data_IF_776162636314
#
_entry.id   IF_776162636314
#
_cell.length_a   1.000
_cell.length_b   1.000
_cell.length_c   1.000
_cell.angle_alpha   90.00
_cell.angle_beta   90.00
_cell.angle_gamma   90.00
#
_symmetry.space_group_name_H-M   'P 1'
#
loop_
_entity.id
_entity.type
_entity.pdbx_description
1 polymer ?
#
# COMPACT_ATOMS: atom_id res chain seq x y z
N UNK A 1 -8.29 37.47 -15.29
CA UNK A 1 -8.78 36.50 -13.90
C UNK A 1 -8.36 37.68 -12.85
N UNK A 2 -8.98 38.05 -11.95
CA UNK A 2 -8.92 38.69 -10.59
C UNK A 2 -8.79 37.74 -9.46
N UNK A 3 -7.64 37.92 -9.38
CA UNK A 3 -8.23 36.77 -7.90
C UNK A 3 -9.15 37.33 -7.31
N UNK A 4 -10.08 36.33 -6.23
CA UNK A 4 -11.25 36.65 -5.10
C UNK A 4 -10.44 37.63 -4.07
N UNK A 5 -10.90 38.40 -3.63
CA UNK A 5 -10.70 39.34 -2.96
C UNK A 5 -10.15 39.31 -0.91
N UNK A 6 -10.93 38.03 -1.32
CA UNK A 6 -10.58 36.99 0.52
C UNK A 6 -9.07 36.20 0.62
N UNK A 7 -8.45 35.84 -1.06
CA UNK A 7 -7.48 35.35 -1.27
C UNK A 7 -6.33 35.69 -1.08
N UNK A 8 -6.19 36.93 -1.51
CA UNK A 8 -5.59 37.99 -1.46
C UNK A 8 -5.34 38.70 -0.27
N UNK A 9 -6.35 38.90 0.82
CA UNK A 9 -6.20 39.30 2.04
C UNK A 9 -5.18 38.31 2.93
N UNK A 10 -5.87 36.78 2.16
CA UNK A 10 -4.88 35.98 3.03
C UNK A 10 -3.82 35.68 2.77
N UNK A 11 -3.13 35.57 1.49
CA UNK A 11 -2.08 35.98 1.36
C UNK A 11 -0.95 37.46 1.67
N UNK A 12 -1.41 38.29 1.14
CA UNK A 12 -0.98 39.26 2.00
C UNK A 12 -0.59 39.39 3.07
N UNK A 13 -1.62 38.85 4.64
CA UNK A 13 -1.12 38.40 5.51
C UNK A 13 -0.02 37.84 6.13
N UNK A 14 -0.01 36.23 5.50
CA UNK A 14 0.98 35.42 5.38
C UNK A 14 2.31 36.42 5.18
N UNK A 15 2.35 37.23 4.08
CA UNK A 15 3.46 37.31 3.46
C UNK A 15 3.99 38.68 4.54
N UNK A 16 2.85 39.20 5.48
CA UNK A 16 3.21 40.59 6.53
C UNK A 16 3.66 39.33 7.46
N UNK A 17 3.32 38.32 7.91
CA UNK A 17 3.88 37.61 9.02
C UNK A 17 5.46 37.33 8.52
N UNK A 18 5.44 36.99 7.61
CA UNK A 18 6.86 36.28 7.39
C UNK A 18 8.01 37.56 7.18
N UNK A 19 7.73 38.72 6.55
CA UNK A 19 8.05 40.09 7.09
C UNK A 19 8.32 40.08 8.14
N UNK A 20 7.36 40.35 9.22
CA UNK A 20 7.08 40.76 10.92
C UNK A 20 8.43 39.27 11.59
N UNK A 21 9.01 37.88 10.66
CA UNK A 21 9.62 36.94 11.85
C UNK A 21 10.91 37.65 11.20
N UNK A 22 10.88 37.96 9.84
CA UNK A 22 12.62 38.39 8.77
C UNK A 22 13.15 39.58 9.38
N UNK A 23 12.02 40.44 10.04
CA UNK A 23 12.35 42.00 10.39
C UNK A 23 12.86 41.77 12.27
N UNK A 24 12.27 40.65 12.71
CA UNK A 24 12.63 40.09 14.11
C UNK A 24 13.98 39.62 14.09
N UNK A 25 14.44 38.60 13.16
CA UNK A 25 15.71 37.78 13.03
C UNK A 25 16.47 38.86 12.55
N UNK A 26 16.39 39.83 11.74
CA UNK A 26 17.24 40.53 11.54
C UNK A 26 17.90 41.55 12.80
N UNK A 27 16.72 42.12 13.60
CA UNK A 27 17.07 42.95 14.83
C UNK A 27 17.53 42.05 15.90
N UNK A 28 17.89 40.75 15.86
CA UNK A 28 18.28 39.91 16.81
C UNK A 28 19.62 39.74 16.08
N UNK A 29 20.10 39.10 15.03
CA UNK A 29 21.16 39.35 14.16
C UNK A 29 22.12 40.79 14.41
N UNK A 30 21.44 41.64 14.08
CA UNK A 30 21.97 43.22 14.27
C UNK A 30 22.03 43.77 15.60
N UNK A 31 21.45 43.15 16.84
CA UNK A 31 21.84 43.60 18.07
C UNK A 31 22.84 42.49 18.54
N UNK A 32 22.87 41.47 18.16
CA UNK A 32 24.28 40.67 18.23
C UNK A 32 25.40 40.86 17.79
N UNK A 33 25.57 41.75 16.49
CA UNK A 33 27.03 42.15 15.88
C UNK A 33 27.25 43.57 16.81
N UNK A 34 26.23 44.08 17.03
CA UNK A 34 26.56 45.43 17.71
C UNK A 34 27.09 45.85 19.13
N UNK A 35 26.59 44.21 19.64
CA UNK A 35 26.75 44.00 21.09
C UNK A 35 28.17 43.50 21.27
N UNK A 36 29.14 43.05 20.32
CA UNK A 36 30.34 42.13 20.58
C UNK A 36 29.54 40.95 21.47
N UNK A 37 28.62 40.48 20.74
CA UNK A 37 28.30 39.00 20.86
C UNK A 37 29.24 38.08 20.69
N UNK A 38 29.64 36.94 21.68
CA UNK A 38 30.34 36.52 20.90
C UNK A 38 29.42 35.09 20.39
N UNK A 39 29.99 34.84 19.26
CA UNK A 39 28.63 33.43 18.72
C UNK A 39 28.96 32.31 19.43
N UNK A 40 28.76 31.90 20.17
CA UNK A 40 28.83 30.61 20.99
C UNK A 40 28.62 29.75 20.21
N UNK A 41 28.95 29.27 19.27
CA UNK A 41 29.54 27.66 18.80
C UNK A 41 29.70 26.46 19.74
N UNK A 42 29.37 26.96 20.98
CA UNK A 42 29.08 25.80 21.94
C UNK A 42 28.07 25.06 21.72
N UNK A 43 27.18 24.48 20.45
CA UNK A 43 26.33 23.32 20.61
C UNK A 43 26.71 22.24 21.54
N UNK A 44 26.14 22.34 22.80
CA UNK A 44 26.09 21.48 23.98
C UNK A 44 25.96 19.79 23.99
N UNK A 45 25.81 19.30 22.64
CA UNK A 45 26.01 17.86 22.20
C UNK A 45 26.16 17.88 20.89
N UNK A 46 27.35 18.06 20.39
CA UNK A 46 28.20 17.63 19.52
C UNK A 46 26.98 15.93 18.27
N UNK A 47 26.25 16.96 17.51
CA UNK A 47 25.66 15.71 16.45
C UNK A 47 26.82 15.44 15.76
N UNK A 48 27.19 13.73 16.04
CA UNK A 48 28.24 13.53 15.41
C UNK A 48 28.21 13.30 14.44
N UNK A 49 28.60 14.09 13.16
CA UNK A 49 29.04 14.48 12.15
C UNK A 49 29.32 13.05 11.58
N UNK A 50 29.14 11.32 11.98
CA UNK A 50 29.64 10.34 11.42
C UNK A 50 28.42 10.71 10.40
N UNK A 51 29.48 11.13 9.15
CA UNK A 51 28.87 10.56 7.98
C UNK A 51 29.23 9.41 8.20
N UNK A 52 28.22 8.74 7.73
CA UNK A 52 27.93 7.21 7.85
C UNK A 52 28.86 6.52 7.09
N UNK A 53 29.87 7.12 7.15
CA UNK A 53 30.93 6.30 5.62
C UNK A 53 31.52 5.21 6.24
N UNK A 54 32.01 5.15 7.96
CA UNK A 54 32.35 3.71 7.84
C UNK A 54 31.40 2.76 8.25
N UNK A 55 30.47 3.06 8.51
CA UNK A 55 28.86 2.39 9.07
C UNK A 55 29.16 1.37 7.03
N UNK A 56 29.04 2.63 5.79
CA UNK A 56 28.66 2.09 4.93
C UNK A 56 29.64 1.59 4.66
N UNK A 57 30.77 1.66 5.11
CA UNK A 57 32.32 0.71 4.56
C UNK A 57 32.62 -0.55 5.03
N UNK A 58 31.82 -0.72 6.14
CA UNK A 58 31.81 -1.70 6.65
C UNK A 58 30.42 -2.66 6.06
N UNK A 59 29.04 -1.99 6.02
CA UNK A 59 28.28 -2.56 4.97
C UNK A 59 29.18 -3.11 3.24
N UNK A 60 29.64 -2.38 3.24
CA UNK A 60 30.26 -2.78 1.44
C UNK A 60 31.14 -4.23 2.02
N UNK A 61 32.18 -4.06 2.59
CA UNK A 61 32.74 -5.33 2.96
C UNK A 61 32.07 -6.15 3.64
N UNK A 62 31.00 -6.00 3.88
CA UNK A 62 30.13 -7.20 4.25
C UNK A 62 29.44 -7.63 2.74
N UNK A 63 29.21 -6.72 1.94
CA UNK A 63 28.48 -7.53 1.09
C UNK A 63 29.17 -7.91 -0.22
N UNK A 64 31.13 -7.32 0.04
CA UNK A 64 31.78 -8.03 -0.94
C UNK A 64 32.01 -9.25 -0.04
N UNK A 65 32.71 -9.41 1.05
CA UNK A 65 32.25 -10.90 1.51
C UNK A 65 31.34 -12.17 1.18
N UNK A 66 30.30 -11.24 1.20
CA UNK A 66 28.99 -12.40 1.14
C UNK A 66 29.19 -12.49 -0.73
N UNK A 67 29.57 -11.99 -1.44
CA UNK A 67 30.20 -12.12 -2.49
C UNK A 67 30.45 -12.96 -3.15
N UNK A 68 31.73 -13.06 -2.16
CA UNK A 68 32.93 -13.66 -2.37
C UNK A 68 32.73 -15.54 -2.01
N UNK A 69 31.38 -15.45 -1.21
CA UNK A 69 31.16 -16.91 -0.63
C UNK A 69 29.84 -17.93 -1.82
N UNK A 70 29.45 -16.65 -2.73
CA UNK A 70 28.69 -16.93 -3.09
C UNK A 70 29.38 -17.39 -4.50
N UNK A 71 30.26 -16.64 -4.75
CA UNK A 71 31.17 -17.22 -6.01
C UNK A 71 32.08 -18.34 -5.67
N UNK A 72 32.60 -18.50 -4.44
CA UNK A 72 33.15 -19.68 -3.88
C UNK A 72 31.46 -21.27 -3.99
N UNK A 73 30.95 -20.99 -4.08
CA UNK A 73 29.58 -21.51 -3.67
C UNK A 73 29.03 -22.45 -5.46
N UNK A 74 29.51 -21.19 -6.27
CA UNK A 74 28.92 -21.31 -7.52
C UNK A 74 30.58 -21.94 -8.71
N UNK A 75 31.72 -21.74 -7.96
CA UNK A 75 32.43 -22.36 -8.42
C UNK A 75 33.19 -23.43 -7.65
N UNK A 76 32.25 -23.94 -6.49
CA UNK A 76 32.56 -25.45 -6.56
C UNK A 76 31.47 -26.35 -6.80
N UNK A 77 30.57 -25.86 -7.26
CA UNK A 77 29.02 -26.19 -7.28
C UNK A 77 29.61 -26.24 -8.94
N UNK A 78 30.54 -27.83 -9.40
CA UNK A 78 30.06 -27.75 -10.72
C UNK A 78 29.09 -27.64 -11.95
N UNK A 79 29.25 -27.72 -12.60
CA UNK A 79 28.31 -27.30 -13.81
C UNK A 79 27.31 -28.77 -13.01
N UNK A 80 25.80 -28.77 -13.01
CA UNK A 80 24.64 -29.84 -12.82
C UNK A 80 23.95 -29.92 -14.37
N UNK A 81 24.80 -30.62 -14.94
CA UNK A 81 24.24 -30.84 -16.49
C UNK A 81 24.11 -32.73 -16.73
N UNK A 82 22.92 -32.94 -16.42
CA UNK A 82 22.22 -33.97 -16.19
C UNK A 82 22.69 -34.66 -17.49
N UNK A 83 23.32 -35.88 -17.37
CA UNK A 83 23.77 -36.83 -18.41
C UNK A 83 22.54 -36.75 -19.66
N UNK A 84 23.10 -36.92 -20.91
CA UNK A 84 22.29 -37.22 -21.99
C UNK A 84 21.13 -38.03 -21.26
N UNK A 85 21.57 -39.22 -20.55
CA UNK A 85 20.47 -40.44 -20.85
C UNK A 85 19.72 -40.18 -19.71
N UNK A 86 19.58 -38.68 -18.76
CA UNK A 86 19.05 -38.72 -17.70
C UNK A 86 18.20 -37.47 -18.08
N UNK A 87 18.35 -36.60 -18.60
CA UNK A 87 17.15 -35.77 -19.49
C UNK A 87 16.71 -36.65 -20.34
N UNK A 88 16.89 -37.41 -21.31
CA UNK A 88 16.08 -38.64 -21.76
C UNK A 88 15.01 -39.05 -21.51
N UNK A 89 15.06 -39.67 -20.19
CA UNK A 89 14.59 -40.22 -19.03
C UNK A 89 13.15 -38.86 -18.65
N UNK A 90 14.03 -38.41 -18.33
CA UNK A 90 12.85 -36.98 -17.98
C UNK A 90 12.51 -36.32 -18.94
N UNK A 91 12.76 -36.14 -20.51
CA UNK A 91 11.63 -35.78 -21.30
C UNK A 91 10.37 -37.16 -21.56
N UNK A 92 11.31 -38.08 -21.45
CA UNK A 92 9.96 -39.44 -22.12
C UNK A 92 8.94 -39.53 -20.43
N UNK A 93 9.09 -39.35 -19.48
CA UNK A 93 8.51 -38.54 -18.34
C UNK A 93 7.59 -37.62 -18.60
N UNK A 94 7.88 -36.71 -19.23
CA UNK A 94 7.13 -35.55 -19.31
C UNK A 94 6.09 -35.85 -20.43
N UNK A 95 6.73 -36.16 -21.71
CA UNK A 95 5.57 -36.56 -22.77
C UNK A 95 4.89 -37.44 -22.17
N UNK A 96 5.17 -38.64 -21.80
CA UNK A 96 4.14 -39.53 -21.14
C UNK A 96 3.16 -39.15 -19.75
N UNK A 97 3.31 -37.91 -19.04
CA UNK A 97 2.66 -36.77 -18.51
C UNK A 97 1.91 -36.49 -18.90
N UNK A 98 2.20 -35.29 -20.51
CA UNK A 98 1.06 -34.99 -21.41
C UNK A 98 0.21 -35.59 -21.94
N UNK A 99 1.01 -36.65 -22.69
CA UNK A 99 0.04 -37.66 -23.35
C UNK A 99 -1.62 -38.22 -22.59
N UNK A 100 -0.59 -37.88 -21.37
CA UNK A 100 -2.14 -38.73 -20.22
C UNK A 100 -2.81 -37.44 -20.15
N UNK A 101 -2.66 -36.58 -19.07
CA UNK A 101 -3.06 -35.08 -19.38
C UNK A 101 -4.37 -34.95 -20.88
N UNK A 102 -3.45 -35.52 -21.50
CA UNK A 102 -4.49 -35.05 -23.23
C UNK A 102 -5.24 -36.01 -23.31
N UNK A 103 -5.07 -37.17 -22.97
CA UNK A 103 -5.63 -38.55 -22.82
C UNK A 103 -7.31 -38.53 -22.40
N UNK A 104 -7.10 -37.80 -21.03
CA UNK A 104 -8.09 -37.89 -19.67
C UNK A 104 -8.18 -35.81 -19.28
N UNK A 105 -8.36 -35.74 -20.44
CA UNK A 105 -8.50 -33.90 -20.07
C UNK A 105 -9.74 -33.73 -18.91
N UNK A 106 -8.99 -33.43 -18.09
CA UNK A 106 -9.95 -33.07 -16.74
C UNK A 106 -10.98 -31.89 -17.12
N UNK A 107 -12.63 -32.39 -17.49
CA UNK A 107 -13.56 -31.59 -17.81
C UNK A 107 -14.28 -31.10 -16.64
N UNK A 108 -13.53 -30.16 -15.91
CA UNK A 108 -14.57 -29.69 -15.14
C UNK A 108 -15.88 -29.45 -14.70
N UNK A 109 -16.84 -30.58 -14.69
CA UNK A 109 -18.08 -30.14 -14.69
C UNK A 109 -18.48 -29.37 -13.60
N UNK A 110 -18.42 -28.51 -13.59
CA UNK A 110 -19.69 -26.90 -12.59
C UNK A 110 -20.42 -27.62 -11.22
N UNK A 111 -20.57 -27.92 -10.94
CA UNK A 111 -21.64 -28.78 -9.99
C UNK A 111 -21.69 -27.75 -8.90
N UNK A 112 -22.22 -27.06 -8.26
CA UNK A 112 -23.04 -26.59 -7.45
C UNK A 112 -22.81 -27.14 -5.86
N UNK A 113 -22.25 -26.23 -5.28
CA UNK A 113 -22.05 -26.30 -3.66
C UNK A 113 -22.40 -28.03 -2.88
N UNK A 114 -21.32 -28.19 -2.46
CA UNK A 114 -21.00 -28.44 -1.10
C UNK A 114 -19.95 -28.80 -0.49
N UNK A 115 -19.03 -27.96 0.37
CA UNK A 115 -17.68 -27.94 1.05
C UNK A 115 -17.40 -29.44 1.60
N UNK A 116 -16.48 -30.54 0.94
CA UNK A 116 -15.04 -30.75 1.42
C UNK A 116 -14.39 -31.83 0.87
N UNK A 117 -13.08 -31.06 1.15
CA UNK A 117 -11.76 -31.87 0.83
C UNK A 117 -11.19 -32.74 -0.43
N UNK A 118 -10.08 -33.23 -1.01
CA UNK A 118 -9.11 -32.47 -0.60
C UNK A 118 -8.00 -32.66 -1.77
N UNK A 119 -7.01 -31.62 -1.92
CA UNK A 119 -5.55 -31.17 -2.63
C UNK A 119 -4.70 -31.17 -1.55
N UNK A 120 -3.87 -31.90 -1.63
CA UNK A 120 -2.72 -31.49 -0.36
C UNK A 120 -1.65 -30.78 -1.19
N UNK A 121 -1.49 -29.72 -1.10
CA UNK A 121 -0.01 -28.63 -1.44
C UNK A 121 1.14 -28.42 -0.42
N UNK A 122 2.05 -28.52 -0.14
CA UNK A 122 2.98 -27.88 0.89
C UNK A 122 2.81 -27.12 1.50
N UNK A 123 2.94 -27.72 3.25
CA UNK A 123 2.40 -27.76 4.51
C UNK A 123 3.22 -26.49 4.88
N UNK A 124 2.14 -25.23 4.45
CA UNK A 124 1.87 -24.00 5.29
C UNK A 124 1.19 -24.95 6.71
N UNK A 125 2.00 -24.46 7.58
CA UNK A 125 1.02 -24.39 8.54
C UNK A 125 -0.21 -23.93 8.82
N UNK A 126 -1.14 -24.17 8.44
CA UNK A 126 -2.56 -23.88 8.69
C UNK A 126 -2.58 -23.36 9.86
N UNK A 127 -2.63 -21.82 10.11
CA UNK A 127 -2.93 -21.28 11.10
C UNK A 127 -3.90 -21.34 11.39
N UNK A 128 -4.27 -21.53 12.41
CA UNK A 128 -6.07 -21.61 13.03
C UNK A 128 -6.76 -20.86 11.96
N UNK A 129 -8.41 -21.65 11.70
CA UNK A 129 -9.26 -20.48 11.18
C UNK A 129 -9.53 -19.07 11.47
N UNK A 130 -8.65 -17.96 11.22
CA UNK A 130 -8.39 -16.80 11.09
C UNK A 130 -9.69 -16.24 10.97
N UNK A 131 -10.34 -15.03 11.67
CA UNK A 131 -11.84 -14.55 11.46
C UNK A 131 -10.83 -13.60 11.20
N UNK A 132 -11.29 -13.17 9.54
CA UNK A 132 -10.95 -12.15 9.38
C UNK A 132 -11.50 -10.79 10.34
N UNK A 133 -11.16 -9.37 10.24
CA UNK A 133 -11.66 -8.55 10.78
C UNK A 133 -12.86 -7.92 9.59
N UNK A 134 -13.76 -7.55 9.77
CA UNK A 134 -15.36 -7.00 9.13
C UNK A 134 -15.57 -5.75 9.66
N UNK A 135 -15.45 -4.85 8.77
CA UNK A 135 -15.87 -3.06 8.77
C UNK A 135 -17.10 -2.82 7.96
N UNK A 136 -17.71 -1.70 7.79
CA UNK A 136 -18.76 -1.68 7.48
C UNK A 136 -18.75 0.29 6.96
N UNK A 137 -19.20 0.52 5.76
CA UNK A 137 -19.30 1.43 5.17
C UNK A 137 -21.02 1.54 4.95
N UNK A 138 -21.48 2.83 5.95
CA UNK A 138 -22.95 3.61 5.48
C UNK A 138 -22.77 4.34 4.36
N UNK A 139 -23.54 4.07 3.02
CA UNK A 139 -23.44 5.04 2.25
C UNK A 139 -24.52 5.77 1.89
N UNK A 140 -24.46 7.00 1.43
CA UNK A 140 -26.00 8.08 1.69
C UNK A 140 -25.29 8.71 0.27
N UNK A 141 -26.47 9.87 -0.10
CA UNK A 141 -26.14 11.17 -1.32
C UNK A 141 -26.52 12.04 -0.55
N UNK A 142 -25.81 13.59 -0.88
CA UNK A 142 -26.14 14.82 -0.28
C UNK A 142 -27.10 14.99 0.20
N UNK A 143 -28.48 14.34 -0.46
CA UNK A 143 -29.10 15.24 -0.01
C UNK A 143 -30.22 13.95 1.22
N UNK A 144 -29.36 13.41 2.10
CA UNK A 144 -29.06 12.51 3.02
C UNK A 144 -30.08 11.16 2.67
N UNK A 145 -30.23 11.00 1.19
CA UNK A 145 -30.95 9.38 0.95
C UNK A 145 -29.68 8.55 1.36
N UNK A 146 -30.20 7.72 2.16
CA UNK A 146 -29.43 6.40 2.15
C UNK A 146 -29.53 5.43 1.00
N UNK A 147 -28.15 5.00 0.76
CA UNK A 147 -28.23 4.05 -0.47
C UNK A 147 -28.38 2.55 0.27
N UNK A 148 -27.56 2.56 1.49
CA UNK A 148 -27.46 1.11 2.32
C UNK A 148 -26.42 1.23 2.91
N UNK A 149 -25.61 0.09 3.75
CA UNK A 149 -24.78 -0.65 3.85
C UNK A 149 -23.97 -1.41 3.41
N UNK A 150 -22.70 -0.94 3.58
CA UNK A 150 -21.62 -2.09 2.71
C UNK A 150 -20.68 -2.55 3.89
N UNK A 151 -20.69 -3.99 3.84
CA UNK A 151 -20.19 -5.09 4.73
C UNK A 151 -18.87 -5.60 4.32
N UNK A 152 -17.53 -5.05 4.78
CA UNK A 152 -16.24 -5.28 4.22
C UNK A 152 -15.84 -6.07 5.42
N UNK A 153 -14.95 -7.34 4.20
CA UNK A 153 -14.42 -8.41 4.86
C UNK A 153 -12.63 -8.44 4.54
N UNK A 154 -11.81 -7.44 5.72
CA UNK A 154 -10.02 -7.56 5.66
C UNK A 154 -9.37 -8.48 5.00
N UNK A 155 -8.59 -8.24 4.31
CA UNK A 155 -7.54 -9.51 4.33
C UNK A 155 -5.99 -9.41 5.02
N UNK A 156 -6.49 -9.17 6.80
CA UNK A 156 -5.23 -9.40 7.73
C UNK A 156 -4.20 -10.02 7.74
N UNK A 157 -4.92 -11.71 7.28
CA UNK A 157 -3.84 -12.94 7.26
C UNK A 157 -2.89 -12.62 5.77
N UNK A 158 -3.10 -11.73 4.97
CA UNK A 158 -2.22 -11.40 4.11
C UNK A 158 -1.44 -9.95 4.01
N UNK A 159 -2.04 -9.15 4.25
CA UNK A 159 -2.27 -7.59 4.28
C UNK A 159 -2.19 -7.38 5.59
N UNK A 160 -1.72 -7.28 6.56
CA UNK A 160 -2.26 -6.90 8.40
C UNK A 160 -2.21 -5.36 8.29
N UNK A 161 -0.89 -4.88 7.86
CA UNK A 161 -0.93 -3.47 8.07
C UNK A 161 -1.86 -2.72 7.04
N UNK A 162 -1.99 -3.25 6.30
CA UNK A 162 -3.03 -1.97 5.23
C UNK A 162 -4.62 -2.43 5.94
N UNK A 163 -5.14 -3.46 6.33
CA UNK A 163 -6.41 -3.94 6.84
C UNK A 163 -6.40 -2.98 8.22
N UNK A 164 -5.02 -2.96 9.28
CA UNK A 164 -5.27 -2.50 10.34
C UNK A 164 -5.65 -0.80 10.23
N UNK A 165 -4.75 -0.62 9.39
CA UNK A 165 -5.48 1.12 8.49
C UNK A 165 -6.24 1.11 7.99
N UNK A 166 -7.49 0.20 7.33
CA UNK A 166 -8.08 0.77 6.88
C UNK A 166 -9.37 0.51 8.27
N UNK A 167 -9.35 -0.74 8.68
CA UNK A 167 -10.21 -0.90 10.15
C UNK A 167 -9.98 0.75 11.42
N UNK A 168 -8.75 0.92 11.55
CA UNK A 168 -8.62 2.16 12.34
C UNK A 168 -9.26 3.42 11.85
N UNK A 169 -9.31 3.77 10.30
CA UNK A 169 -10.31 4.96 9.87
C UNK A 169 -11.87 5.02 9.78
N UNK A 170 -11.87 3.10 9.55
CA UNK A 170 -13.49 3.27 9.94
C UNK A 170 -13.60 3.41 11.15
N UNK A 171 -13.23 2.80 12.08
CA UNK A 171 -13.24 3.51 13.70
C UNK A 171 -12.99 4.83 14.03
N UNK A 172 -12.79 5.42 13.54
CA UNK A 172 -12.26 7.03 13.66
C UNK A 172 -11.40 7.05 14.48
N UNK A 173 -10.14 6.13 14.90
CA UNK A 173 -9.45 6.27 16.06
C UNK A 173 -8.07 7.37 15.68
N UNK A 174 -7.84 7.80 16.73
CA UNK A 174 -6.25 8.98 15.97
C UNK A 174 -6.97 10.35 15.68
N UNK A 175 -8.74 10.94 16.27
CA UNK A 175 -9.34 11.45 14.67
C UNK A 175 -9.45 11.72 12.85
N UNK A 176 -8.77 10.77 12.89
CA UNK A 176 -8.91 9.56 11.66
C UNK A 176 -9.76 9.11 11.19
N UNK A 177 -10.85 9.79 10.30
CA UNK A 177 -12.11 8.78 9.85
C UNK A 177 -12.32 9.09 8.48
N UNK A 178 -13.11 7.56 8.29
CA UNK A 178 -13.69 8.08 6.73
C UNK A 178 -15.51 8.82 7.15
N UNK A 179 -15.98 8.99 8.29
CA UNK A 179 -17.19 9.40 8.45
C UNK A 179 -17.35 10.39 7.82
N UNK A 180 -18.00 10.77 6.91
CA UNK A 180 -18.50 12.01 6.18
C UNK A 180 -17.61 12.37 4.48
N UNK A 181 -16.37 11.30 4.62
CA UNK A 181 -15.29 11.14 3.42
C UNK A 181 -16.51 10.76 2.28
N UNK A 182 -16.62 11.59 1.31
CA UNK A 182 -17.20 11.57 -0.08
C UNK A 182 -16.38 10.59 -0.89
N UNK A 183 -17.19 9.77 -2.13
CA UNK A 183 -16.43 9.07 -3.28
C UNK A 183 -16.14 10.38 -3.85
N UNK A 184 -14.90 10.62 -4.02
CA UNK A 184 -14.97 12.04 -4.93
C UNK A 184 -14.64 11.81 -6.45
N UNK A 185 -14.22 10.57 -6.64
CA UNK A 185 -14.09 9.78 -8.01
C UNK A 185 -14.78 8.50 -8.54
N UNK A 186 -15.84 8.93 -9.29
CA UNK A 186 -16.62 7.44 -9.58
C UNK A 186 -16.63 7.39 -11.43
N UNK A 187 -16.07 5.70 -11.71
CA UNK A 187 -15.65 5.74 -13.25
C UNK A 187 -16.47 5.04 -13.28
N UNK A 188 -17.93 5.18 -13.99
CA UNK A 188 -18.95 4.39 -14.25
C UNK A 188 -18.56 2.83 -14.80
N UNK A 189 -18.82 1.97 -14.21
CA UNK A 189 -19.01 0.30 -14.60
C UNK A 189 -17.08 -0.45 -14.55
N UNK A 190 -16.68 0.58 -14.00
CA UNK A 190 -14.88 0.35 -13.51
C UNK A 190 -14.75 0.66 -12.02
N UNK A 191 -14.37 1.55 -11.88
CA UNK A 191 -14.98 1.74 -10.26
C UNK A 191 -14.92 3.16 -9.34
N UNK A 192 -15.39 3.03 -8.31
CA UNK A 192 -15.40 4.09 -7.29
C UNK A 192 -14.13 4.38 -6.29
N UNK A 193 -13.57 5.54 -6.28
CA UNK A 193 -12.52 5.87 -5.47
C UNK A 193 -13.04 6.71 -4.35
N UNK A 194 -12.23 6.17 -2.51
CA UNK A 194 -13.07 7.83 -2.00
C UNK A 194 -11.87 7.17 -1.14
N UNK A 195 -12.17 7.83 0.41
CA UNK A 195 -11.11 7.66 1.52
C UNK A 195 -9.84 8.85 1.59
N UNK A 196 -9.98 10.42 0.53
CA UNK A 196 -9.60 11.27 1.03
C UNK A 196 -9.52 11.86 2.03
N UNK A 197 -9.56 11.62 3.12
CA UNK A 197 -10.09 12.30 5.04
C UNK A 197 -9.61 13.56 4.96
N UNK A 198 -8.77 13.82 3.94
CA UNK A 198 -8.24 15.53 4.53
C UNK A 198 -8.50 16.38 3.34
N UNK A 199 -8.85 16.21 2.18
CA UNK A 199 -9.14 17.45 1.33
C UNK A 199 -10.39 16.77 0.49
N UNK A 200 -10.61 15.93 0.57
CA UNK A 200 -11.90 15.58 -0.03
C UNK A 200 -11.71 15.68 -1.62
N UNK A 201 -10.77 15.49 -2.16
CA UNK A 201 -10.68 15.69 -3.58
C UNK A 201 -9.79 14.82 -4.66
N UNK A 202 -9.10 14.21 -3.90
CA UNK A 202 -8.05 12.42 -4.40
C UNK A 202 -6.87 13.87 -4.27
N UNK A 203 -6.58 14.53 -3.83
CA UNK A 203 -4.84 15.34 -3.38
C UNK A 203 -4.54 14.86 -2.46
N UNK A 204 -5.19 14.54 -0.93
CA UNK A 204 -4.86 14.35 0.39
C UNK A 204 -4.78 13.32 0.82
N UNK A 205 -5.37 12.58 2.18
CA UNK A 205 -5.29 11.42 2.83
C UNK A 205 -4.04 11.15 3.32
N UNK A 206 -4.11 10.42 4.56
CA UNK A 206 -3.35 10.44 5.31
C UNK A 206 -3.34 9.25 5.86
N UNK A 207 -2.20 8.17 6.44
CA UNK A 207 -2.48 6.87 7.10
C UNK A 207 -1.94 6.70 8.50
N UNK A 208 -2.72 5.72 9.04
CA UNK A 208 -2.76 5.54 11.00
C UNK A 208 -1.00 6.12 10.89
N UNK A 209 0.10 5.33 10.53
CA UNK A 209 1.48 5.39 10.12
C UNK A 209 2.09 6.71 9.75
N UNK A 210 1.24 7.68 9.37
CA UNK A 210 2.03 8.92 8.97
C UNK A 210 1.40 9.27 7.29
N UNK A 211 2.25 10.21 6.64
CA UNK A 211 1.55 10.64 5.62
C UNK A 211 0.90 9.42 4.43
N UNK A 212 2.16 8.57 4.16
CA UNK A 212 2.29 7.40 3.51
C UNK A 212 2.68 6.54 4.50
N UNK A 213 2.64 5.17 3.27
CA UNK A 213 3.01 3.49 3.72
C UNK A 213 3.72 3.03 2.57
N UNK A 214 4.35 1.62 2.99
CA UNK A 214 4.84 1.03 1.46
C UNK A 214 3.60 0.08 1.54
N UNK A 215 4.13 -0.35 0.16
CA UNK A 215 3.22 -1.54 -0.49
C UNK A 215 3.28 -2.95 0.25
N UNK A 216 2.76 -3.38 0.88
CA UNK A 216 3.05 -4.57 1.41
C UNK A 216 2.93 -5.94 1.02
N UNK A 217 2.08 -6.53 -0.26
CA UNK A 217 2.67 -7.32 -1.11
C UNK A 217 1.27 -7.39 -1.92
N UNK A 218 1.50 -7.78 -3.01
CA UNK A 218 0.71 -8.08 -4.81
C UNK A 218 0.23 -9.64 -4.64
N UNK A 219 -0.01 -10.56 -3.96
CA UNK A 219 -0.63 -11.90 -3.74
C UNK A 219 -1.75 -11.93 -4.20
N UNK A 220 -2.72 -10.81 -3.74
CA UNK A 220 -3.84 -10.93 -4.01
C UNK A 220 -4.44 -10.27 -5.25
N UNK A 221 -5.18 -10.00 -6.26
CA UNK A 221 -5.52 -10.07 -7.39
C UNK A 221 -6.69 -9.07 -7.28
N UNK A 222 -6.81 -7.99 -8.59
CA UNK A 222 -8.40 -7.08 -8.84
C UNK A 222 -9.52 -8.52 -9.40
N UNK A 223 -9.89 -9.66 -8.35
CA UNK A 223 -10.63 -10.72 -9.57
C UNK A 223 -11.74 -10.29 -9.74
N UNK A 224 -12.33 -9.14 -9.59
CA UNK A 224 -13.48 -9.24 -9.85
C UNK A 224 -14.20 -8.13 -8.82
N UNK A 225 -15.77 -7.66 -9.48
CA UNK A 225 -16.58 -6.58 -8.81
C UNK A 225 -16.74 -6.73 -6.96
N UNK A 226 -16.72 -5.59 -6.62
CA UNK A 226 -16.59 -5.70 -5.06
C UNK A 226 -15.08 -5.56 -4.50
N UNK A 227 -14.01 -5.79 -5.41
CA UNK A 227 -12.54 -5.91 -4.35
C UNK A 227 -11.76 -4.58 -4.22
N UNK A 228 -11.50 -4.36 -2.71
CA UNK A 228 -10.91 -2.93 -2.36
C UNK A 228 -9.65 -3.46 -2.68
N UNK A 229 -8.90 -2.14 -3.07
CA UNK A 229 -7.66 -2.16 -3.66
C UNK A 229 -6.78 -0.54 -2.75
N UNK A 230 -5.83 0.08 -2.60
CA UNK A 230 -5.16 1.04 -2.20
C UNK A 230 -5.32 1.88 -3.53
N UNK A 231 -5.58 2.71 -2.94
CA UNK A 231 -4.93 4.39 -4.00
C UNK A 231 -3.87 4.95 -3.73
N UNK A 232 -3.10 4.98 -5.01
CA UNK A 232 -1.31 5.50 -4.91
C UNK A 232 -0.91 5.93 -5.52
N UNK A 233 -0.21 6.97 -5.42
CA UNK A 233 0.84 8.00 -6.98
C UNK A 233 1.48 7.42 -7.12
N UNK A 234 1.98 6.11 -6.75
CA UNK A 234 3.46 5.33 -7.31
C UNK A 234 3.29 4.40 -6.50
N UNK A 235 4.45 3.58 -6.37
CA UNK A 235 5.23 2.44 -5.64
C UNK A 235 5.39 2.98 -4.06
N UNK A 236 5.08 2.59 -3.02
CA UNK A 236 5.00 2.68 -1.59
C UNK A 236 4.70 4.00 -1.23
N UNK A 237 2.96 4.35 -1.56
CA UNK A 237 2.90 5.68 -1.35
C UNK A 237 0.99 5.68 -1.20
N UNK A 238 1.47 4.47 -0.26
CA UNK A 238 -0.50 3.88 -0.03
C UNK A 238 -0.76 5.41 1.26
N UNK A 239 -2.14 5.43 1.43
CA UNK A 239 -2.59 5.91 2.77
C UNK A 239 -3.76 6.01 2.97
N UNK A 240 -4.42 7.21 3.15
CA UNK A 240 -6.20 6.68 3.75
C UNK A 240 -7.01 6.62 2.04
N UNK A 241 -6.51 6.41 1.10
CA UNK A 241 -7.21 6.74 -0.09
C UNK A 241 -7.27 5.07 -0.91
N UNK A 242 -8.68 4.54 -1.06
CA UNK A 242 -9.21 2.96 -1.64
C UNK A 242 -10.21 3.20 -2.74
N UNK A 243 -9.91 2.47 -3.62
CA UNK A 243 -10.78 1.87 -4.87
C UNK A 243 -11.90 0.62 -4.18
N UNK A 244 -12.27 0.79 -4.54
CA UNK A 244 -13.86 -0.50 -4.49
C UNK A 244 -13.99 -0.35 -6.93
N UNK A 245 -13.76 -1.68 -7.12
CA UNK A 245 -13.86 -2.03 -8.48
C UNK A 245 -15.64 -2.92 -8.54
N UNK A 246 -15.57 -2.58 -9.70
CA UNK A 246 -17.29 -2.49 -11.08
C UNK A 246 -16.75 -4.08 -11.49
N UNK A 247 -15.59 -4.32 -12.01
CA UNK A 247 -15.22 -5.15 -12.65
C UNK A 247 -13.89 -5.74 -12.52
N UNK A 248 -13.09 -6.65 -12.95
CA UNK A 248 -12.23 -7.41 -13.00
C UNK A 248 -11.13 -6.30 -13.71
N UNK A 249 -10.08 -6.09 -12.92
CA UNK A 249 -9.04 -4.86 -13.28
C UNK A 249 -7.85 -5.57 -13.21
N UNK A 250 -7.28 -6.40 -14.37
CA UNK A 250 -6.14 -6.62 -14.41
C UNK A 250 -4.81 -5.72 -14.24
N UNK A 251 -5.16 -4.29 -14.84
CA UNK A 251 -4.36 -3.31 -15.01
C UNK A 251 -3.81 -2.68 -13.89
N UNK A 252 -4.58 -3.16 -12.93
CA UNK A 252 -3.88 -2.80 -11.52
C UNK A 252 -3.22 -3.80 -10.36
N UNK A 253 -3.04 -4.62 -11.29
CA UNK A 253 -2.06 -5.89 -10.93
C UNK A 253 -0.96 -5.73 -10.56
N UNK A 254 -0.36 -5.88 -9.26
CA UNK A 254 1.03 -5.51 -9.47
C UNK A 254 1.60 -4.08 -8.64
N UNK A 255 -0.03 -3.29 -8.76
CA UNK A 255 0.57 -1.83 -8.67
C UNK A 255 -0.45 -1.55 -7.04
N UNK A 256 -1.44 -2.27 -7.15
CA UNK A 256 -2.17 -1.53 -6.13
C UNK A 256 -2.67 -2.69 -5.39
N UNK A 257 -2.44 -2.30 -3.84
CA UNK A 257 -2.13 -3.51 -2.70
C UNK A 257 -3.64 -4.02 -2.89
N UNK A 258 -4.28 -4.84 -2.81
CA UNK A 258 -5.50 -5.37 -2.34
C UNK A 258 -5.64 -6.19 -1.13
N UNK A 259 -6.59 -5.18 -0.10
CA UNK A 259 -6.35 -5.74 1.34
C UNK A 259 -8.34 -5.68 1.27
N UNK A 260 -9.11 -5.81 0.98
CA UNK A 260 -10.51 -6.35 1.37
C UNK A 260 -11.45 -6.95 0.51
N UNK A 261 -12.51 -7.29 0.81
CA UNK A 261 -13.79 -7.37 -0.45
C UNK A 261 -15.13 -7.06 0.78
N UNK A 262 -16.27 -6.71 -0.48
CA UNK A 262 -17.43 -6.52 0.08
C UNK A 262 -17.79 -8.13 -0.34
N UNK A 263 -18.43 -8.20 1.24
CA UNK A 263 -18.85 -9.28 0.83
C UNK A 263 -20.72 -9.73 0.67
N UNK A 264 -21.25 -7.92 1.30
CA UNK A 264 -22.73 -7.58 1.46
C UNK A 264 -22.70 -6.18 1.01
N UNK A 265 -23.81 -6.15 0.32
CA UNK A 265 -24.42 -5.05 0.46
C UNK A 265 -23.35 -3.97 -1.28
N UNK A 266 -22.92 -4.61 -1.95
CA UNK A 266 -22.45 -4.13 -3.50
C UNK A 266 -23.15 -3.64 -4.38
N UNK A 267 -24.74 -4.01 -4.57
CA UNK A 267 -25.51 -3.29 -5.27
C UNK A 267 -26.12 -2.02 -4.22
N UNK A 268 -25.80 -2.14 -3.34
CA UNK A 268 -26.32 -0.38 -3.16
C UNK A 268 -25.75 0.63 -3.69
N UNK A 269 -24.40 0.16 -4.26
CA UNK A 269 -23.42 1.51 -5.17
C UNK A 269 -23.94 1.62 -6.50
N UNK A 270 -24.66 0.82 -7.16
CA UNK A 270 -25.52 0.45 -8.12
C UNK A 270 -26.81 0.92 -8.61
N UNK A 271 -27.26 1.75 -7.35
CA UNK A 271 -28.79 2.48 -7.13
C UNK A 271 -29.10 3.74 -7.09
#
# INVERSE_FOLDING_TARGET
MYYKPKVLMDHERKLQQVMTENKKLLKRINIINRTTGIVDSHWKKRLSVTSNYETRESEMKQITMDNYKILERILTQGPIVPDNKTLQKEWERNLKTIERMARYPLIHKCQKEDGSTSIVPFSIRLKPKHKRPRCFLDVGMKNDRFLGRMIIELYDDFVPQTAANFLSLCEGTHDLTYKGCPFHLIIPGIKCQGGDITKFSGIGGVSIYGEIFPDENFILQHSGPGVLSMANTGCNSNNSQFNITFKRLLCLNGKNVVFGKIIRGLNNLFK
#
